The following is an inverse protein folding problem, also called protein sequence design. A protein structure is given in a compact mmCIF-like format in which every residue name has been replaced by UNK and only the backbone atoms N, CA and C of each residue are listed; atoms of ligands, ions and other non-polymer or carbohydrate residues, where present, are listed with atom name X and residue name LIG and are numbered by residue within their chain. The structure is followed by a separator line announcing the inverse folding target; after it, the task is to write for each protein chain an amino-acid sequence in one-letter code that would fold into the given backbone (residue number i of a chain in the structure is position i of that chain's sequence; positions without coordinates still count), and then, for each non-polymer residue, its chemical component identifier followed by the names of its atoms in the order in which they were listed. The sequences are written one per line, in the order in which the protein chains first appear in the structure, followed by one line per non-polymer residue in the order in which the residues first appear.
data_IF_057221818477
#
_entry.id   IF_057221818477
#
_cell.length_a   1.000
_cell.length_b   1.000
_cell.length_c   1.000
_cell.angle_alpha   90.00
_cell.angle_beta   90.00
_cell.angle_gamma   90.00
#
_symmetry.space_group_name_H-M   'P 1'
#
loop_
_entity.id
_entity.type
_entity.pdbx_description
1 polymer ?
#
# COMPACT_ATOMS: atom_id res chain seq x y z
N UNK A 1 57.99 4.17 14.08
CA UNK A 1 57.67 4.99 12.18
C UNK A 1 57.33 6.42 12.67
N UNK A 2 58.42 7.19 11.92
CA UNK A 2 58.53 8.53 11.90
C UNK A 2 57.87 9.68 13.04
N UNK A 3 58.80 9.97 14.11
CA UNK A 3 58.70 11.58 14.64
C UNK A 3 60.12 11.87 13.41
N UNK A 4 59.87 13.01 12.70
CA UNK A 4 60.56 14.17 13.21
C UNK A 4 59.96 15.18 12.98
N UNK A 5 59.88 16.79 13.53
CA UNK A 5 61.22 17.45 13.25
C UNK A 5 60.99 18.40 11.77
N UNK A 6 59.94 19.87 11.82
CA UNK A 6 60.58 20.91 12.56
C UNK A 6 61.78 21.47 11.36
N UNK A 7 61.18 22.93 11.30
CA UNK A 7 62.48 24.22 10.93
C UNK A 7 62.68 24.13 9.44
N UNK A 8 62.59 25.40 9.10
CA UNK A 8 64.00 26.04 8.56
C UNK A 8 62.74 26.69 7.43
N UNK A 9 62.43 28.26 7.01
CA UNK A 9 63.69 28.61 6.63
C UNK A 9 63.98 30.04 7.26
N UNK A 10 64.29 31.12 8.10
CA UNK A 10 65.24 32.12 7.92
C UNK A 10 64.72 33.65 7.11
N UNK A 11 64.29 34.32 8.17
CA UNK A 11 65.14 35.20 9.22
C UNK A 11 65.79 36.88 8.14
N UNK A 12 65.25 37.70 8.55
CA UNK A 12 66.59 38.97 8.19
C UNK A 12 65.44 39.97 8.81
N UNK A 13 66.11 40.88 9.79
CA UNK A 13 67.06 41.77 10.68
C UNK A 13 66.68 41.67 11.73
N UNK A 14 67.87 41.80 13.09
CA UNK A 14 68.51 42.86 13.92
C UNK A 14 67.55 44.14 14.28
N UNK A 15 67.26 43.90 15.64
CA UNK A 15 68.11 44.17 16.87
C UNK A 15 68.24 45.59 16.76
N UNK A 16 67.40 46.44 17.69
CA UNK A 16 68.37 46.14 19.43
C UNK A 16 67.91 47.68 20.16
N UNK A 17 67.21 47.35 21.13
CA UNK A 17 67.39 48.70 22.10
C UNK A 17 66.34 48.94 22.29
N UNK A 18 65.77 50.19 23.31
CA UNK A 18 65.39 50.01 24.86
C UNK A 18 64.85 50.72 25.46
N UNK A 19 64.15 50.15 26.57
CA UNK A 19 63.38 51.13 27.50
C UNK A 19 62.80 51.84 27.18
N UNK A 20 61.20 52.12 27.65
CA UNK A 20 60.71 53.53 28.13
C UNK A 20 58.83 53.54 27.73
N UNK A 21 58.50 52.80 29.09
CA UNK A 21 57.42 53.31 29.26
C UNK A 21 55.74 53.38 28.20
N UNK A 22 54.69 52.88 28.60
CA UNK A 22 52.93 53.21 28.42
C UNK A 22 52.69 54.26 26.98
N UNK A 23 51.98 53.67 26.15
CA UNK A 23 50.06 53.80 26.96
C UNK A 23 49.44 52.46 26.46
N UNK A 24 48.36 52.48 27.71
CA UNK A 24 47.86 51.75 28.16
C UNK A 24 46.05 52.17 26.49
N UNK A 25 44.99 51.05 26.16
CA UNK A 25 44.02 51.67 25.95
C UNK A 25 43.78 50.79 24.40
N UNK A 26 42.80 50.38 24.07
CA UNK A 26 41.87 49.73 22.88
C UNK A 26 42.52 49.38 21.96
N UNK A 27 42.44 47.94 22.08
CA UNK A 27 42.06 47.18 20.82
C UNK A 27 40.79 46.08 21.69
N UNK A 28 40.30 45.72 22.17
CA UNK A 28 39.35 44.76 23.02
C UNK A 28 37.67 44.73 22.81
N UNK A 29 37.44 46.00 22.14
CA UNK A 29 35.50 46.48 22.08
C UNK A 29 34.84 46.24 20.84
N UNK A 30 35.43 46.16 19.61
CA UNK A 30 35.44 46.11 17.97
C UNK A 30 34.83 44.34 17.98
N UNK A 31 34.43 43.34 18.57
CA UNK A 31 33.94 42.04 18.44
C UNK A 31 32.56 42.27 18.60
N UNK A 32 31.55 43.53 19.26
CA UNK A 32 30.37 42.80 19.34
C UNK A 32 29.22 43.38 18.76
N UNK A 33 29.52 44.13 17.70
CA UNK A 33 27.76 44.20 17.13
C UNK A 33 27.92 43.68 15.43
N UNK A 34 28.82 43.18 15.13
CA UNK A 34 28.61 42.60 13.44
C UNK A 34 28.16 41.51 13.67
N UNK A 35 28.45 40.59 14.54
CA UNK A 35 27.28 39.24 15.51
C UNK A 35 26.17 39.41 15.72
N UNK A 36 26.28 40.22 16.46
CA UNK A 36 24.66 40.56 17.10
C UNK A 36 23.63 40.98 15.70
N UNK A 37 24.00 41.83 15.10
CA UNK A 37 23.53 42.41 13.56
C UNK A 37 23.25 41.32 12.55
N UNK A 38 24.32 40.27 12.76
CA UNK A 38 23.59 39.36 11.95
C UNK A 38 22.79 38.43 12.19
N UNK A 39 22.16 38.54 13.67
CA UNK A 39 21.40 37.59 14.43
C UNK A 39 20.19 38.21 14.46
N UNK A 40 20.37 39.72 14.21
CA UNK A 40 18.61 40.34 13.89
C UNK A 40 18.18 40.69 12.36
N UNK A 41 19.27 39.94 11.52
CA UNK A 41 19.04 40.10 9.93
C UNK A 41 18.68 38.48 9.80
N UNK A 42 19.26 37.81 10.41
CA UNK A 42 18.80 36.10 9.93
C UNK A 42 17.60 35.69 10.62
N UNK A 43 17.49 35.64 11.88
CA UNK A 43 16.33 35.63 12.56
C UNK A 43 14.42 35.88 11.90
N UNK A 44 14.33 36.95 10.98
CA UNK A 44 13.48 37.35 10.29
C UNK A 44 13.04 36.56 9.04
N UNK A 45 14.14 36.53 8.64
CA UNK A 45 14.66 35.43 7.38
C UNK A 45 14.44 34.07 7.52
N UNK A 46 14.95 33.46 8.62
CA UNK A 46 14.26 32.38 8.70
C UNK A 46 13.19 31.91 9.19
N UNK A 47 12.53 32.88 10.06
CA UNK A 47 11.20 32.80 10.62
C UNK A 47 10.19 33.23 9.32
N UNK A 48 10.60 33.90 8.38
CA UNK A 48 9.49 33.68 7.32
C UNK A 48 10.08 32.83 6.16
N UNK A 49 10.73 32.02 6.27
CA UNK A 49 11.52 30.61 5.65
C UNK A 49 10.80 29.50 6.30
N UNK A 50 10.14 29.51 7.69
CA UNK A 50 10.05 28.52 8.50
C UNK A 50 8.34 28.36 8.28
N UNK A 51 7.74 30.37 8.23
CA UNK A 51 6.28 30.20 8.21
C UNK A 51 6.04 29.72 6.48
N UNK A 52 6.94 29.87 6.04
CA UNK A 52 6.68 29.21 4.37
C UNK A 52 6.28 28.26 3.69
N UNK A 53 7.21 27.26 5.17
CA UNK A 53 7.78 26.45 5.06
C UNK A 53 6.05 25.49 5.45
N UNK A 54 5.98 26.17 7.01
CA UNK A 54 4.35 25.72 7.28
C UNK A 54 3.16 25.70 6.71
N UNK A 55 3.58 26.85 5.79
CA UNK A 55 2.48 27.26 5.19
C UNK A 55 1.52 26.06 4.07
N UNK A 56 3.30 26.06 3.13
CA UNK A 56 3.46 24.59 2.48
C UNK A 56 3.35 23.43 3.04
N UNK A 57 3.31 23.18 3.87
CA UNK A 57 2.68 21.75 4.56
C UNK A 57 1.46 21.84 4.75
N UNK A 58 0.52 22.86 5.53
CA UNK A 58 -0.91 22.74 5.12
C UNK A 58 -1.59 23.14 4.29
N UNK A 59 -1.42 23.88 3.06
CA UNK A 59 -1.41 23.42 1.70
C UNK A 59 -1.51 22.16 0.86
N UNK A 60 -0.23 21.73 0.99
CA UNK A 60 0.13 20.46 1.28
C UNK A 60 -0.89 18.98 1.32
N UNK A 61 -1.21 19.14 2.43
CA UNK A 61 -2.00 18.59 3.44
C UNK A 61 -3.52 18.98 2.92
N UNK A 62 -4.16 20.14 2.90
CA UNK A 62 -5.47 20.67 2.23
C UNK A 62 -5.05 19.88 0.83
N UNK A 63 -4.21 19.83 -0.17
CA UNK A 63 -4.26 19.31 -1.30
C UNK A 63 -4.26 17.98 -1.42
N UNK A 64 -3.41 17.19 -0.10
CA UNK A 64 -3.75 15.53 -0.33
C UNK A 64 -5.24 15.64 -0.05
N UNK A 65 -6.15 16.13 0.94
CA UNK A 65 -6.88 15.53 1.65
C UNK A 65 -8.17 16.03 0.37
N UNK A 66 -8.34 17.38 -0.52
CA UNK A 66 -9.03 17.55 -1.55
C UNK A 66 -8.84 16.30 -2.87
N UNK A 67 -7.67 16.17 -2.76
CA UNK A 67 -7.02 15.31 -3.69
C UNK A 67 -7.94 13.92 -3.42
N UNK A 68 -7.80 13.17 -2.13
CA UNK A 68 -8.30 12.06 -1.47
C UNK A 68 -10.00 12.16 -1.79
N UNK A 69 -10.67 13.73 -1.47
CA UNK A 69 -12.06 13.42 -1.44
C UNK A 69 -12.56 13.20 -2.98
N UNK A 70 -11.89 13.80 -3.98
CA UNK A 70 -12.11 13.86 -5.60
C UNK A 70 -11.91 12.93 -5.72
N UNK A 71 -10.79 11.98 -5.23
CA UNK A 71 -10.43 10.39 -5.82
C UNK A 71 -11.64 9.54 -5.19
N UNK A 72 -12.12 9.81 -4.21
CA UNK A 72 -13.15 8.96 -3.62
C UNK A 72 -14.83 8.89 -4.53
N UNK A 73 -14.76 10.63 -4.76
CA UNK A 73 -15.95 10.66 -5.55
C UNK A 73 -15.94 10.10 -7.13
N UNK A 74 -14.36 10.46 -7.75
CA UNK A 74 -14.79 10.01 -8.92
C UNK A 74 -14.40 8.59 -9.01
N UNK A 75 -13.78 7.87 -7.58
CA UNK A 75 -13.67 6.51 -7.29
C UNK A 75 -15.10 5.54 -7.42
N UNK A 76 -16.06 6.27 -6.91
CA UNK A 76 -18.00 6.24 -7.20
C UNK A 76 -18.37 6.24 -8.20
N UNK A 77 -17.83 6.69 -9.31
CA UNK A 77 -18.25 7.45 -10.39
C UNK A 77 -17.61 6.46 -11.65
N UNK A 78 -16.55 5.70 -11.48
CA UNK A 78 -15.54 5.26 -11.97
C UNK A 78 -15.98 3.82 -12.06
N UNK A 79 -17.05 3.43 -11.39
CA UNK A 79 -17.52 1.76 -11.29
C UNK A 79 -18.62 1.67 -12.49
N UNK A 80 -17.89 1.74 -13.63
CA UNK A 80 -18.95 1.66 -14.68
C UNK A 80 -19.70 0.40 -15.02
N UNK A 81 -20.92 -0.24 -15.22
CA UNK A 81 -21.96 -0.74 -15.28
C UNK A 81 -20.69 -2.13 -15.77
N UNK A 82 -19.86 -2.14 -16.79
CA UNK A 82 -19.33 -3.05 -17.36
C UNK A 82 -17.79 -4.09 -15.95
N UNK A 83 -17.72 -3.30 -14.88
CA UNK A 83 -17.49 -3.66 -13.52
C UNK A 83 -17.95 -4.76 -12.66
N UNK A 84 -19.21 -3.77 -12.90
CA UNK A 84 -20.37 -4.55 -12.01
C UNK A 84 -20.73 -5.92 -12.98
N UNK A 85 -21.18 -6.05 -13.83
CA UNK A 85 -21.30 -7.03 -15.19
C UNK A 85 -20.35 -8.39 -14.48
N UNK A 86 -19.13 -8.11 -14.89
CA UNK A 86 -17.62 -8.99 -15.03
C UNK A 86 -17.75 -9.23 -13.65
N UNK A 87 -18.04 -8.29 -12.26
CA UNK A 87 -17.71 -9.15 -10.98
C UNK A 87 -18.94 -10.12 -10.41
N UNK A 88 -20.32 -9.35 -11.04
CA UNK A 88 -21.34 -10.29 -10.87
C UNK A 88 -21.16 -11.67 -11.29
N UNK A 89 -21.22 -11.86 -13.01
CA UNK A 89 -20.04 -13.12 -13.39
C UNK A 89 -19.54 -14.12 -13.05
N UNK A 90 -18.46 -13.38 -12.36
CA UNK A 90 -17.25 -13.78 -11.89
C UNK A 90 -17.62 -15.02 -10.33
N UNK A 91 -18.30 -13.83 -9.80
CA UNK A 91 -19.54 -14.33 -8.74
C UNK A 91 -20.25 -15.54 -8.98
N UNK A 92 -20.97 -15.54 -9.78
CA UNK A 92 -22.07 -16.63 -10.77
C UNK A 92 -21.23 -17.86 -10.34
N UNK A 93 -20.57 -17.54 -12.04
CA UNK A 93 -19.53 -18.81 -11.88
C UNK A 93 -18.72 -19.28 -10.52
N UNK A 94 -18.58 -18.63 -10.07
CA UNK A 94 -17.60 -19.52 -8.62
C UNK A 94 -18.68 -19.58 -7.83
N UNK A 95 -19.86 -19.71 -7.75
CA UNK A 95 -21.03 -20.21 -7.03
C UNK A 95 -21.81 -21.39 -7.78
N UNK A 96 -21.76 -21.44 -8.96
CA UNK A 96 -21.93 -22.80 -9.86
C UNK A 96 -20.77 -23.82 -9.42
N UNK A 97 -19.77 -23.27 -9.34
CA UNK A 97 -18.46 -24.52 -9.33
C UNK A 97 -18.59 -25.14 -7.33
N UNK A 98 -19.31 -24.11 -6.90
CA UNK A 98 -19.74 -24.53 -5.80
C UNK A 98 -20.57 -25.65 -5.04
N UNK A 99 -21.75 -25.43 -5.90
CA UNK A 99 -22.71 -26.62 -5.92
C UNK A 99 -22.14 -27.53 -6.26
N UNK A 100 -21.33 -27.84 -7.44
CA UNK A 100 -20.40 -28.78 -8.04
C UNK A 100 -19.72 -29.40 -7.01
N UNK A 101 -19.43 -28.50 -6.49
CA UNK A 101 -18.01 -29.29 -5.23
C UNK A 101 -18.49 -29.92 -4.17
N UNK A 102 -19.81 -29.57 -3.57
CA UNK A 102 -20.89 -29.75 -2.72
C UNK A 102 -21.80 -30.92 -3.19
N UNK A 103 -22.42 -31.22 -4.43
CA UNK A 103 -23.00 -32.19 -5.02
C UNK A 103 -22.05 -33.40 -4.73
N UNK A 104 -20.62 -33.33 -5.55
CA UNK A 104 -19.77 -34.39 -5.57
C UNK A 104 -19.32 -34.80 -4.45
N UNK A 105 -19.27 -34.20 -3.48
CA UNK A 105 -18.89 -34.31 -2.13
C UNK A 105 -20.48 -35.69 -1.59
N UNK A 106 -20.99 -35.05 -1.52
CA UNK A 106 -22.63 -35.68 -1.22
C UNK A 106 -22.21 -37.13 -1.96
N UNK A 107 -22.62 -37.26 -3.60
CA UNK A 107 -22.17 -38.19 -4.69
C UNK A 107 -21.26 -39.27 -3.74
N UNK A 108 -20.27 -38.35 -3.60
CA UNK A 108 -18.80 -39.24 -3.38
C UNK A 108 -19.35 -40.12 -2.20
N UNK A 109 -20.16 -39.54 -1.41
CA UNK A 109 -20.13 -40.34 0.45
C UNK A 109 -21.38 -41.33 0.29
N UNK A 110 -21.92 -40.96 -0.88
CA UNK A 110 -23.20 -41.78 -1.11
C UNK A 110 -22.77 -43.13 -1.66
N UNK A 111 -22.03 -43.14 -2.71
CA UNK A 111 -21.22 -44.21 -3.71
C UNK A 111 -20.43 -45.04 -2.76
N UNK A 112 -19.70 -44.48 -1.69
CA UNK A 112 -18.83 -45.53 -0.84
C UNK A 112 -19.50 -46.29 0.04
N UNK A 113 -20.62 -45.32 0.63
CA UNK A 113 -21.78 -46.29 1.17
C UNK A 113 -22.39 -47.77 0.69
N UNK A 114 -23.09 -46.84 -0.37
CA UNK A 114 -23.68 -48.28 -1.28
C UNK A 114 -23.13 -49.16 -2.04
N UNK A 115 -21.32 -48.86 -1.96
CA UNK A 115 -20.17 -49.82 -2.26
C UNK A 115 -19.82 -50.79 -0.85
N UNK A 116 -20.11 -50.13 0.42
CA UNK A 116 -19.87 -50.81 1.24
C UNK A 116 -21.39 -52.04 1.91
N UNK A 117 -20.84 -53.57 1.74
CA UNK A 117 -21.78 -54.54 1.60
C UNK A 117 -22.51 -54.47 3.02
N UNK A 118 -21.84 -53.61 4.19
CA UNK A 118 -22.93 -53.59 5.15
C UNK A 118 -24.06 -53.26 5.03
N UNK A 119 -25.10 -53.34 4.24
CA UNK A 119 -26.49 -52.77 4.20
C UNK A 119 -27.29 -51.75 4.77
N UNK A 120 -26.13 -50.31 4.55
CA UNK A 120 -26.74 -49.25 4.82
C UNK A 120 -27.20 -48.48 3.69
N UNK A 121 -27.97 -49.30 2.53
CA UNK A 121 -28.66 -48.84 1.17
C UNK A 121 -29.51 -47.52 1.75
N UNK A 122 -30.14 -47.15 2.79
CA UNK A 122 -31.05 -46.17 3.33
C UNK A 122 -30.57 -44.94 3.39
N UNK A 123 -28.99 -45.13 3.87
CA UNK A 123 -28.52 -43.90 4.32
C UNK A 123 -27.59 -43.44 2.84
N UNK A 124 -27.14 -44.33 2.11
CA UNK A 124 -26.95 -44.04 0.65
C UNK A 124 -27.72 -43.05 -0.32
N UNK A 125 -28.95 -43.48 -0.20
CA UNK A 125 -30.53 -42.62 -0.93
C UNK A 125 -30.43 -41.44 -0.45
N UNK A 126 -30.48 -41.12 1.21
CA UNK A 126 -30.23 -39.85 1.57
C UNK A 126 -29.11 -39.05 1.34
N UNK A 127 -27.93 -39.76 0.86
CA UNK A 127 -26.67 -38.34 0.39
C UNK A 127 -26.93 -38.24 -1.20
N UNK A 128 -27.65 -39.20 -1.44
CA UNK A 128 -27.75 -38.82 -3.07
C UNK A 128 -28.84 -37.86 -3.56
N UNK A 129 -29.97 -38.14 -2.93
CA UNK A 129 -31.14 -36.77 -2.82
C UNK A 129 -30.03 -35.39 -2.25
N UNK A 130 -28.99 -35.51 -1.20
CA UNK A 130 -28.73 -34.23 -1.21
C UNK A 130 -27.69 -33.89 -2.45
N UNK A 131 -27.15 -35.18 -2.86
CA UNK A 131 -25.57 -34.05 -3.80
C UNK A 131 -26.96 -33.98 -4.87
N UNK A 132 -27.99 -34.52 -5.66
CA UNK A 132 -29.03 -33.83 -6.62
C UNK A 132 -29.70 -32.52 -5.75
N UNK A 133 -30.44 -32.54 -5.27
CA UNK A 133 -30.65 -31.00 -4.92
C UNK A 133 -29.77 -29.70 -4.89
N UNK A 134 -28.30 -30.23 -4.43
CA UNK A 134 -27.07 -29.20 -4.81
C UNK A 134 -26.56 -29.29 -6.22
N UNK A 135 -26.45 -29.94 -6.77
CA UNK A 135 -26.47 -30.11 -8.39
C UNK A 135 -27.81 -29.36 -9.21
N UNK A 136 -29.12 -29.80 -8.59
CA UNK A 136 -30.11 -28.58 -9.11
C UNK A 136 -30.24 -27.19 -8.55
N UNK A 137 -29.87 -26.74 -8.02
CA UNK A 137 -29.41 -25.46 -7.30
C UNK A 137 -28.42 -24.88 -8.18
N UNK A 138 -27.10 -25.53 -8.66
CA UNK A 138 -26.06 -25.38 -9.64
C UNK A 138 -26.62 -25.02 -11.18
N UNK A 139 -27.81 -25.65 -11.34
CA UNK A 139 -28.18 -25.89 -12.80
C UNK A 139 -29.15 -24.45 -12.77
N UNK A 140 -29.96 -24.15 -12.09
CA UNK A 140 -31.02 -23.31 -11.74
C UNK A 140 -30.36 -22.05 -11.74
N UNK A 141 -28.92 -21.79 -11.45
CA UNK A 141 -28.12 -20.44 -11.32
C UNK A 141 -28.49 -19.72 -12.94
N UNK A 142 -28.64 -18.64 -13.30
CA UNK A 142 -28.68 -18.04 -14.48
C UNK A 142 -27.31 -17.40 -15.18
N UNK A 143 -26.91 -18.02 -15.67
CA UNK A 143 -25.42 -17.51 -15.90
C UNK A 143 -25.52 -16.41 -17.10
N UNK A 144 -25.52 -15.03 -16.90
CA UNK A 144 -25.09 -13.75 -17.02
C UNK A 144 -24.93 -13.12 -18.41
N UNK A 145 -23.78 -14.12 -19.25
CA UNK A 145 -22.84 -13.57 -20.44
C UNK A 145 -22.91 -13.83 -21.33
N UNK A 146 -21.12 -13.26 -21.79
CA UNK A 146 -20.25 -13.51 -23.52
C UNK A 146 -19.46 -13.76 -23.07
N UNK A 147 -18.55 -14.38 -23.77
CA UNK A 147 -17.33 -14.67 -23.58
C UNK A 147 -16.92 -16.54 -22.58
N UNK A 148 -15.04 -16.29 -23.18
CA UNK A 148 -15.08 -17.63 -22.47
C UNK A 148 -15.30 -18.20 -21.27
N UNK A 149 -15.40 -18.05 -19.94
CA UNK A 149 -16.32 -17.81 -19.05
C UNK A 149 -17.79 -18.56 -18.65
N UNK A 150 -18.31 -17.64 -19.79
CA UNK A 150 -19.42 -17.81 -19.71
C UNK A 150 -19.58 -19.25 -20.65
N UNK A 151 -19.09 -19.65 -21.39
CA UNK A 151 -19.08 -21.10 -22.06
C UNK A 151 -18.45 -21.71 -21.06
N UNK A 152 -17.44 -21.56 -20.34
CA UNK A 152 -16.60 -22.34 -19.33
C UNK A 152 -17.83 -23.44 -18.09
N UNK A 153 -18.45 -22.00 -17.60
CA UNK A 153 -20.03 -22.10 -16.95
C UNK A 153 -21.12 -23.07 -17.27
N UNK A 154 -21.36 -22.47 -18.36
CA UNK A 154 -22.32 -23.00 -18.97
C UNK A 154 -21.81 -25.16 -19.46
N UNK A 155 -20.76 -25.24 -20.06
CA UNK A 155 -20.05 -26.68 -20.19
C UNK A 155 -20.34 -27.33 -18.49
N UNK A 156 -19.95 -26.65 -17.74
CA UNK A 156 -19.55 -26.84 -16.14
C UNK A 156 -21.35 -27.39 -15.92
N UNK A 157 -21.97 -26.95 -15.98
CA UNK A 157 -23.68 -27.20 -15.73
C UNK A 157 -24.06 -28.05 -16.77
N UNK A 158 -23.98 -28.34 -18.26
CA UNK A 158 -24.42 -29.57 -18.99
C UNK A 158 -23.54 -30.58 -17.97
N UNK A 159 -22.70 -30.86 -17.25
CA UNK A 159 -22.07 -32.14 -16.75
C UNK A 159 -22.97 -32.00 -15.23
N UNK A 160 -23.79 -30.91 -15.11
CA UNK A 160 -24.68 -31.43 -13.94
C UNK A 160 -25.57 -31.77 -14.27
N UNK A 161 -26.44 -31.69 -15.37
CA UNK A 161 -27.71 -31.92 -15.80
C UNK A 161 -28.10 -33.69 -15.74
N UNK A 162 -28.71 -33.83 -14.99
CA UNK A 162 -29.21 -35.80 -15.20
C UNK A 162 -29.99 -35.58 -16.33
N UNK A 163 -29.32 -36.93 -16.74
CA UNK A 163 -29.62 -37.30 -18.67
C UNK A 163 -31.10 -38.01 -17.90
#
# INVERSE_FOLDING_TARGET
MNSPGGRGRKKRGSATASAGSLPEGDAHDQVSLHKRNLYYFSYPLLAVFALFRVIALYLGILFAWVCERLSRAMAAKAKRPDDIGNKEYEDTGELIRNHHKQAFEYISVALRIDEDDKGHKEQAVQWYKKGIAELEKGIAMEITGQGEKFERAKRLQAKMTPI
#
